data_IF_234359271883
#
_entry.id   IF_234359271883
#
_cell.length_a   1.000
_cell.length_b   1.000
_cell.length_c   1.000
_cell.angle_alpha   90.00
_cell.angle_beta   90.00
_cell.angle_gamma   90.00
#
_symmetry.space_group_name_H-M   'P 1'
#
loop_
_entity.id
_entity.type
_entity.pdbx_description
1 polymer ?
#
# COMPACT_ATOMS: atom_id res chain seq x y z
N UNK A 1 11.09 4.53 20.30
CA UNK A 1 10.42 5.78 20.13
C UNK A 1 10.09 5.26 18.55
N UNK A 2 8.71 5.19 18.00
CA UNK A 2 8.94 5.21 16.31
C UNK A 2 8.91 6.73 15.92
N UNK A 3 9.35 6.98 15.29
CA UNK A 3 9.22 8.17 14.19
C UNK A 3 8.24 7.85 13.37
N UNK A 4 7.27 9.22 13.28
CA UNK A 4 6.45 8.82 12.20
C UNK A 4 6.52 10.28 11.11
N UNK A 5 6.72 9.78 9.88
CA UNK A 5 6.59 10.72 9.03
C UNK A 5 5.46 11.31 8.19
N UNK A 6 4.69 11.82 8.33
CA UNK A 6 3.87 12.43 7.59
C UNK A 6 4.41 12.64 6.04
N UNK A 7 3.90 12.03 4.72
CA UNK A 7 3.92 12.29 3.62
C UNK A 7 2.84 12.71 2.82
N UNK A 8 3.17 13.62 1.76
CA UNK A 8 1.38 13.87 1.41
C UNK A 8 2.09 13.77 -0.40
N UNK A 9 1.34 13.10 -0.83
CA UNK A 9 1.33 13.13 -2.59
C UNK A 9 0.25 12.82 -2.93
N UNK A 10 -0.12 13.92 -4.33
CA UNK A 10 -0.42 13.80 -5.30
C UNK A 10 -0.12 13.13 -6.93
N UNK A 11 -1.56 12.16 -7.48
CA UNK A 11 -0.71 12.30 -8.70
C UNK A 11 -1.88 12.55 -9.37
N UNK A 12 -1.61 13.16 -10.30
CA UNK A 12 -2.58 14.02 -11.34
C UNK A 12 -2.22 13.83 -13.04
N UNK A 13 -3.08 13.26 -13.63
CA UNK A 13 -1.94 12.66 -15.34
C UNK A 13 -1.06 11.68 -14.89
N UNK A 14 -0.37 12.11 -15.64
CA UNK A 14 1.33 11.64 -15.23
C UNK A 14 2.12 12.25 -14.23
N UNK A 15 1.85 13.72 -13.82
CA UNK A 15 2.57 14.50 -13.06
C UNK A 15 2.12 14.07 -10.97
N UNK A 16 3.22 14.06 -10.49
CA UNK A 16 3.36 13.27 -9.46
C UNK A 16 4.06 14.52 -8.87
N UNK A 17 3.39 15.03 -7.16
CA UNK A 17 3.69 16.21 -6.36
C UNK A 17 3.39 15.20 -4.41
N UNK A 18 4.81 15.79 -4.03
CA UNK A 18 5.12 15.37 -2.94
C UNK A 18 5.78 15.99 -1.91
N UNK A 19 5.07 16.34 -1.59
CA UNK A 19 5.53 17.67 0.48
C UNK A 19 6.58 16.80 1.05
N UNK A 20 7.80 17.26 0.74
CA UNK A 20 8.76 16.89 1.77
C UNK A 20 9.36 18.10 2.95
N UNK A 21 9.27 17.16 4.32
CA UNK A 21 9.86 17.89 5.26
C UNK A 21 11.02 18.86 4.85
N UNK A 22 10.36 19.99 4.99
CA UNK A 22 12.11 21.06 5.09
C UNK A 22 12.43 21.99 3.68
N UNK A 23 11.44 20.98 2.45
CA UNK A 23 11.92 21.77 1.10
C UNK A 23 10.84 22.00 0.58
N UNK A 24 9.60 21.91 0.87
CA UNK A 24 8.20 22.22 0.42
C UNK A 24 7.45 21.53 -0.79
N UNK A 25 6.75 21.19 -1.48
CA UNK A 25 6.20 20.87 -2.56
C UNK A 25 7.03 20.64 -4.18
N UNK A 26 7.28 19.35 -3.97
CA UNK A 26 8.23 19.28 -5.07
C UNK A 26 7.63 18.21 -5.93
N UNK A 27 7.54 18.27 -7.66
CA UNK A 27 7.62 17.90 -8.59
C UNK A 27 7.80 16.64 -9.53
N UNK A 28 7.80 16.05 -10.00
CA UNK A 28 8.23 14.73 -10.93
C UNK A 28 7.20 14.16 -11.94
N UNK A 29 7.73 13.91 -13.22
CA UNK A 29 6.66 13.37 -13.80
C UNK A 29 6.91 11.78 -13.84
N UNK A 30 5.75 10.97 -13.64
CA UNK A 30 5.40 9.72 -13.43
C UNK A 30 5.80 8.60 -14.57
N UNK A 31 6.02 7.78 -14.65
CA UNK A 31 5.41 6.75 -15.58
C UNK A 31 3.62 6.62 -16.14
N UNK A 32 3.75 7.24 -17.77
CA UNK A 32 2.50 6.91 -18.55
C UNK A 32 1.63 5.98 -18.14
N UNK A 33 1.77 4.89 -17.38
CA UNK A 33 1.29 3.74 -17.01
C UNK A 33 1.08 3.76 -15.32
N UNK A 34 1.10 5.35 -14.59
CA UNK A 34 0.95 4.94 -12.66
C UNK A 34 -0.03 4.38 -12.63
N UNK A 35 -1.06 4.49 -13.07
CA UNK A 35 -2.46 4.37 -12.58
C UNK A 35 -2.58 2.74 -12.80
N UNK A 36 -1.67 1.93 -13.84
CA UNK A 36 -1.78 0.78 -13.67
C UNK A 36 -1.28 0.21 -12.61
N UNK A 37 -0.62 0.94 -11.85
CA UNK A 37 0.23 0.12 -10.57
C UNK A 37 -0.64 -0.10 -9.05
N UNK A 38 -1.65 1.09 -9.22
CA UNK A 38 -2.90 1.06 -8.23
C UNK A 38 -4.00 0.39 -8.76
N UNK A 39 -4.01 0.08 -9.77
CA UNK A 39 -5.67 -0.86 -10.46
C UNK A 39 -5.11 -2.29 -9.35
N UNK A 40 -6.20 -2.88 -9.07
CA UNK A 40 -5.90 -3.66 -7.27
C UNK A 40 -5.44 -4.90 -8.17
N UNK A 41 -4.06 -5.05 -8.39
CA UNK A 41 -3.46 -6.53 -8.44
C UNK A 41 -4.37 -7.26 -7.83
N UNK A 42 -4.79 -8.49 -8.13
CA UNK A 42 -6.15 -9.67 -7.97
C UNK A 42 -5.64 -10.11 -6.40
N UNK A 43 -7.05 -9.99 -5.60
CA UNK A 43 -6.99 -10.75 -4.39
C UNK A 43 -5.64 -11.81 -4.16
N UNK A 44 -5.31 -11.79 -2.55
CA UNK A 44 -4.38 -13.17 -2.43
C UNK A 44 -4.87 -14.04 -2.58
N UNK A 45 -6.46 -14.34 -2.68
CA UNK A 45 -7.05 -15.70 -2.86
C UNK A 45 -6.64 -16.19 -4.17
N UNK A 46 -6.07 -16.00 -5.35
CA UNK A 46 -5.78 -16.17 -6.85
C UNK A 46 -4.98 -17.63 -6.94
N UNK A 47 -4.94 -18.85 -7.04
CA UNK A 47 -4.05 -20.10 -7.33
C UNK A 47 -4.33 -20.37 -5.58
N UNK A 48 -4.47 -20.33 -4.56
CA UNK A 48 -4.42 -20.65 -3.50
C UNK A 48 -5.23 -21.51 -2.69
N UNK A 49 -4.94 -21.84 -1.52
CA UNK A 49 -5.99 -22.98 -1.21
C UNK A 49 -6.62 -21.90 -0.34
N UNK A 50 -8.23 -21.78 -0.23
CA UNK A 50 -9.01 -21.04 0.68
C UNK A 50 -9.71 -22.10 1.96
N UNK A 51 -9.39 -21.38 2.91
CA UNK A 51 -10.50 -21.78 3.63
C UNK A 51 -11.45 -20.56 4.22
N UNK A 52 -12.74 -21.05 4.35
CA UNK A 52 -13.52 -20.43 4.83
C UNK A 52 -13.48 -21.01 6.74
N UNK A 53 -13.23 -19.91 7.17
CA UNK A 53 -12.71 -20.25 8.56
C UNK A 53 -14.58 -19.69 9.39
N UNK A 54 -14.98 -18.95 9.04
CA UNK A 54 -15.99 -18.23 9.78
C UNK A 54 -16.98 -16.70 8.91
N UNK A 55 -17.55 -15.98 10.01
CA UNK A 55 -18.37 -14.54 9.59
C UNK A 55 -17.87 -13.78 10.61
N UNK A 56 -17.59 -13.08 10.07
CA UNK A 56 -17.67 -11.49 11.41
C UNK A 56 -18.42 -10.17 10.16
N UNK A 57 -18.58 -9.43 10.69
CA UNK A 57 -19.31 -7.97 10.77
C UNK A 57 -18.07 -7.06 10.81
N UNK A 58 -18.05 -6.26 9.40
CA UNK A 58 -17.26 -5.01 9.32
C UNK A 58 -18.02 -4.03 8.38
N UNK A 59 -17.63 -2.91 9.64
CA UNK A 59 -18.44 -1.79 9.03
C UNK A 59 -19.85 -1.93 9.01
N UNK A 60 -20.41 -2.27 9.36
CA UNK A 60 -21.94 -2.67 9.46
C UNK A 60 -22.29 -4.18 8.29
N UNK A 61 -21.55 -5.09 7.68
CA UNK A 61 -21.96 -5.36 7.25
C UNK A 61 -20.78 -6.64 7.26
N UNK A 62 -22.42 -8.05 7.10
CA UNK A 62 -21.57 -8.83 6.86
C UNK A 62 -20.79 -9.84 6.26
N UNK A 63 -19.81 -10.05 6.49
CA UNK A 63 -18.42 -11.08 5.99
C UNK A 63 -18.24 -12.50 6.05
N UNK A 64 -17.76 -12.75 5.33
CA UNK A 64 -17.06 -14.31 4.79
C UNK A 64 -15.95 -14.13 5.50
N UNK A 65 -15.09 -14.83 6.46
CA UNK A 65 -13.88 -14.83 6.72
C UNK A 65 -13.40 -16.12 5.92
N UNK A 66 -12.18 -15.68 4.95
CA UNK A 66 -11.11 -16.52 4.17
C UNK A 66 -10.55 -16.41 5.06
N UNK A 67 -9.66 -17.52 5.00
CA UNK A 67 -8.10 -17.92 5.46
C UNK A 67 -6.90 -18.76 4.26
N UNK A 68 -5.98 -17.62 4.31
CA UNK A 68 -4.85 -18.10 2.86
C UNK A 68 -3.49 -18.51 3.37
N UNK A 69 -2.49 -18.89 2.63
CA UNK A 69 -1.57 -18.59 2.59
C UNK A 69 -0.84 -18.71 1.72
N UNK A 70 -0.98 -17.06 1.15
CA UNK A 70 -0.09 -16.95 -0.29
C UNK A 70 1.39 -16.79 -0.56
N UNK A 71 1.32 -16.56 -1.48
CA UNK A 71 2.32 -16.65 -2.28
C UNK A 71 3.43 -15.20 -1.20
N UNK A 72 4.47 -15.24 -1.12
CA UNK A 72 5.44 -13.80 -0.51
C UNK A 72 5.50 -12.53 -1.82
N UNK A 73 5.84 -13.27 -2.79
CA UNK A 73 5.46 -12.38 -4.24
C UNK A 73 4.35 -11.68 -4.45
N UNK A 74 3.25 -12.14 -4.08
CA UNK A 74 1.83 -11.82 -3.93
C UNK A 74 1.78 -10.41 -3.05
N UNK A 75 2.15 -10.63 -2.06
CA UNK A 75 1.87 -9.92 -0.83
C UNK A 75 3.38 -8.73 -1.17
N UNK A 76 4.53 -8.97 -1.39
CA UNK A 76 5.07 -8.13 -1.88
C UNK A 76 4.75 -7.03 -2.92
N UNK A 77 3.76 -7.52 -4.34
CA UNK A 77 3.11 -6.53 -4.74
C UNK A 77 2.51 -5.78 -4.44
N UNK A 78 1.55 -6.36 -3.49
CA UNK A 78 0.41 -5.27 -2.50
C UNK A 78 0.89 -4.67 -2.03
N UNK A 79 2.56 -5.13 -1.26
CA UNK A 79 2.56 -3.74 -0.34
C UNK A 79 3.63 -2.79 -1.15
N UNK A 80 3.76 -2.58 -2.26
CA UNK A 80 4.43 -2.13 -3.17
C UNK A 80 3.35 -1.25 -3.91
N UNK A 81 2.01 -1.53 -3.48
CA UNK A 81 1.29 -0.77 -4.23
C UNK A 81 0.65 0.33 -3.25
N UNK A 82 1.36 0.02 -1.80
CA UNK A 82 0.63 0.95 -0.97
C UNK A 82 2.08 1.86 -0.20
N UNK A 83 3.36 1.84 -1.06
CA UNK A 83 4.06 3.15 -0.56
C UNK A 83 5.18 2.56 -1.16
N UNK A 84 6.64 2.82 -0.67
CA UNK A 84 7.62 2.87 -0.99
C UNK A 84 8.29 1.76 0.15
N UNK A 85 7.88 0.90 0.50
CA UNK A 85 8.25 -0.68 0.73
C UNK A 85 9.32 -0.80 0.41
N UNK A 86 10.64 -0.84 0.78
CA UNK A 86 12.02 -0.99 0.20
C UNK A 86 11.86 -2.93 0.78
N UNK A 87 12.12 -3.11 -0.33
CA UNK A 87 11.40 -4.47 -1.19
C UNK A 87 12.75 -5.20 -1.62
N UNK A 88 12.50 -6.32 -1.70
CA UNK A 88 13.59 -7.59 -2.22
C UNK A 88 14.36 -8.13 -0.86
N UNK A 89 15.03 -7.59 0.19
CA UNK A 89 15.72 -8.09 0.90
C UNK A 89 14.97 -8.58 2.67
N UNK A 90 13.94 -7.99 2.75
CA UNK A 90 13.18 -8.19 3.83
C UNK A 90 12.60 -9.85 3.71
N UNK A 91 12.28 -10.28 2.53
CA UNK A 91 11.27 -11.24 1.93
C UNK A 91 12.55 -12.56 2.53
N UNK A 92 13.64 -12.56 2.12
CA UNK A 92 14.47 -13.77 2.89
C UNK A 92 14.82 -14.08 4.03
N UNK A 93 14.11 -13.05 5.08
CA UNK A 93 13.84 -13.59 5.80
C UNK A 93 12.46 -13.90 6.32
N UNK A 94 11.49 -14.19 5.47
CA UNK A 94 9.69 -14.47 6.06
C UNK A 94 10.22 -16.17 6.15
N UNK A 95 9.31 -16.40 7.50
CA UNK A 95 9.46 -18.49 7.54
C UNK A 95 8.14 -18.09 7.21
N UNK A 96 6.88 -17.58 7.74
CA UNK A 96 5.56 -18.09 7.24
C UNK A 96 4.76 -16.80 7.08
N UNK A 97 3.91 -17.21 6.54
CA UNK A 97 2.69 -16.08 6.02
C UNK A 97 1.62 -16.86 6.01
N UNK A 98 0.54 -15.54 6.48
CA UNK A 98 -1.02 -15.95 6.85
C UNK A 98 -1.74 -14.65 6.38
N UNK A 99 -2.83 -14.80 5.84
CA UNK A 99 -3.66 -13.99 5.25
C UNK A 99 -5.10 -14.55 6.00
N UNK A 100 -5.74 -13.09 6.18
CA UNK A 100 -7.18 -13.53 6.01
C UNK A 100 -8.32 -12.25 5.51
N UNK A 101 -9.07 -12.41 4.68
CA UNK A 101 -9.81 -11.68 4.16
C UNK A 101 -11.26 -12.08 4.12
N UNK A 102 -11.81 -10.42 4.69
CA UNK A 102 -12.97 -10.36 5.01
C UNK A 102 -14.34 -9.84 3.60
N UNK A 103 -14.66 -10.61 3.25
CA UNK A 103 -15.18 -10.59 1.83
C UNK A 103 -16.53 -10.43 2.20
N UNK A 104 -17.34 -9.17 1.58
CA UNK A 104 -18.90 -8.85 1.76
C UNK A 104 -19.58 -9.82 1.25
N UNK A 105 -20.63 -10.64 1.88
CA UNK A 105 -21.69 -11.28 1.65
C UNK A 105 -23.09 -10.82 0.91
N UNK A 106 -22.72 -9.45 0.75
CA UNK A 106 -23.87 -8.50 0.12
C UNK A 106 -22.93 -8.10 -1.70
N UNK A 107 -21.89 -7.82 -1.79
CA UNK A 107 -21.04 -7.23 -2.79
C UNK A 107 -20.13 -7.90 -3.01
N UNK A 108 -19.65 -9.51 -2.50
CA UNK A 108 -18.73 -9.91 -3.07
C UNK A 108 -17.06 -9.02 -3.17
N UNK A 109 -17.20 -8.06 -2.15
CA UNK A 109 -16.41 -7.42 -2.33
C UNK A 109 -15.37 -7.49 -1.36
N UNK A 110 -13.97 -7.36 -1.34
CA UNK A 110 -13.15 -7.42 -0.06
C UNK A 110 -13.06 -5.88 1.00
N UNK A 111 -13.05 -5.82 1.85
CA UNK A 111 -13.32 -5.28 2.86
C UNK A 111 -12.52 -4.96 3.75
N UNK A 112 -11.95 -6.00 4.19
CA UNK A 112 -10.54 -5.71 5.10
C UNK A 112 -9.22 -7.27 4.56
N UNK A 113 -8.47 -6.87 4.60
CA UNK A 113 -7.52 -7.75 4.47
C UNK A 113 -6.56 -7.46 5.80
N UNK A 114 -5.60 -8.57 6.32
CA UNK A 114 -5.09 -8.81 6.95
C UNK A 114 -3.81 -10.11 6.69
N UNK A 115 -2.76 -9.42 6.73
CA UNK A 115 -1.41 -10.05 6.36
C UNK A 115 -0.51 -10.38 7.74
N UNK A 116 -0.62 -11.65 7.97
CA UNK A 116 0.87 -12.09 9.47
C UNK A 116 1.73 -12.42 8.91
N UNK A 117 3.22 -12.10 8.84
CA UNK A 117 4.35 -12.44 8.44
C UNK A 117 5.46 -12.93 9.95
N UNK A 118 6.19 -14.13 9.79
CA UNK A 118 6.50 -14.25 10.60
C UNK A 118 8.08 -13.91 10.09
N UNK A 119 9.22 -13.16 10.51
CA UNK A 119 10.16 -12.79 10.41
C UNK A 119 11.93 -13.08 10.90
N UNK A 120 12.77 -14.08 10.74
CA UNK A 120 13.65 -14.18 11.04
C UNK A 120 15.15 -13.52 10.46
N UNK A 121 15.85 -13.38 11.34
CA UNK A 121 17.56 -12.79 10.66
C UNK A 121 18.29 -13.17 11.96
N UNK A 122 19.35 -14.00 11.77
CA UNK A 122 20.63 -13.62 12.52
C UNK A 122 20.03 -14.16 13.83
N UNK A 123 18.91 -15.24 14.33
CA UNK A 123 18.45 -15.59 15.14
C UNK A 123 17.80 -14.37 16.14
N UNK A 124 17.00 -13.45 15.57
CA UNK A 124 16.53 -12.93 15.78
C UNK A 124 15.17 -12.83 15.26
N UNK A 125 13.75 -12.97 15.65
CA UNK A 125 12.49 -13.20 15.16
C UNK A 125 11.66 -11.99 15.69
N UNK A 126 10.83 -11.39 14.20
CA UNK A 126 10.05 -10.48 14.37
C UNK A 126 8.39 -11.19 13.59
N UNK A 127 7.78 -10.42 14.43
CA UNK A 127 6.40 -10.15 13.78
C UNK A 127 5.56 -9.56 13.06
N UNK A 128 5.28 -9.45 12.01
CA UNK A 128 4.77 -8.23 11.35
C UNK A 128 3.91 -8.43 11.03
N UNK A 129 2.48 -7.51 10.94
CA UNK A 129 1.15 -7.50 10.55
C UNK A 129 1.09 -6.47 9.87
N UNK A 130 0.20 -6.41 8.39
CA UNK A 130 -0.39 -5.42 8.00
C UNK A 130 -1.67 -5.67 7.63
N UNK A 131 -2.79 -4.59 8.53
CA UNK A 131 -3.84 -4.59 8.48
C UNK A 131 -4.42 -3.42 7.07
N UNK A 132 -5.10 -4.00 6.22
CA UNK A 132 -5.62 -2.99 5.08
C UNK A 132 -7.26 -3.31 5.18
N UNK A 133 -7.83 -1.81 4.94
CA UNK A 133 -9.56 -1.60 4.71
C UNK A 133 -9.41 -0.96 3.33
N UNK A 134 -10.19 -1.32 2.88
CA UNK A 134 -11.14 -0.96 1.30
C UNK A 134 -12.24 -0.35 1.47
N UNK A 135 -12.46 0.62 0.93
CA UNK A 135 -13.71 0.87 0.85
C UNK A 135 -14.41 2.07 -0.17
N UNK A 136 -15.24 2.62 -0.15
CA UNK A 136 -15.74 3.54 -1.38
C UNK A 136 -15.46 2.90 -3.06
N UNK A 137 -15.68 1.96 -2.90
CA UNK A 137 -15.68 0.97 -4.22
C UNK A 137 -16.37 1.59 -5.55
N UNK A 138 -15.90 2.07 -6.59
CA UNK A 138 -16.30 2.71 -7.55
C UNK A 138 -16.86 4.36 -7.58
N UNK A 139 -16.63 4.93 -6.58
CA UNK A 139 -17.21 6.12 -5.86
C UNK A 139 -16.44 7.35 -6.65
N UNK A 140 -16.45 8.04 -7.11
CA UNK A 140 -16.00 9.27 -7.82
C UNK A 140 -14.77 10.06 -6.80
N UNK A 141 -13.45 10.15 -7.48
CA UNK A 141 -12.45 10.88 -6.09
C UNK A 141 -12.47 12.19 -6.73
N UNK A 142 -12.51 13.09 -5.99
CA UNK A 142 -12.10 14.54 -6.50
C UNK A 142 -10.93 14.61 -5.74
N UNK A 143 -9.72 15.23 -7.06
CA UNK A 143 -8.53 15.29 -6.56
C UNK A 143 -8.18 17.14 -6.61
N UNK A 144 -7.96 17.68 -5.51
CA UNK A 144 -7.61 19.21 -5.47
C UNK A 144 -6.51 19.50 -5.30
N UNK A 145 -5.29 20.02 -6.06
CA UNK A 145 -3.91 19.98 -5.98
C UNK A 145 -4.18 21.24 -4.82
N UNK A 146 -3.34 21.41 -3.22
CA UNK A 146 -3.21 22.54 -3.12
C UNK A 146 -2.47 23.60 -3.70
N UNK A 147 -3.03 24.82 -3.51
CA UNK A 147 -2.35 26.37 -3.91
C UNK A 147 -0.77 25.91 -3.95
N UNK A 148 -0.58 25.88 -3.10
CA UNK A 148 0.99 25.81 -2.52
C UNK A 148 2.19 24.58 -3.88
N UNK A 149 1.23 23.57 -4.16
CA UNK A 149 1.92 22.90 -4.99
C UNK A 149 1.91 23.20 -6.60
N UNK A 150 1.31 24.07 -6.69
CA UNK A 150 1.24 24.60 -8.20
C UNK A 150 2.52 24.74 -8.41
N UNK A 151 3.53 25.66 -7.33
CA UNK A 151 4.45 26.30 -7.73
C UNK A 151 5.62 24.91 -7.50
N UNK A 152 5.08 23.55 -7.45
CA UNK A 152 6.24 22.63 -6.80
C UNK A 152 7.59 22.64 -7.78
N UNK A 153 8.50 22.76 -7.53
CA UNK A 153 9.88 22.54 -7.97
C UNK A 153 10.02 21.29 -8.99
N UNK A 154 10.05 21.12 -10.17
CA UNK A 154 10.49 20.34 -11.25
C UNK A 154 11.68 19.43 -10.30
N UNK A 155 12.25 18.28 -9.99
CA UNK A 155 13.08 17.64 -9.79
C UNK A 155 13.56 17.06 -11.24
N UNK A 156 13.43 17.19 -12.15
CA UNK A 156 14.48 16.75 -13.33
C UNK A 156 14.80 17.98 -13.99
N UNK A 157 14.04 19.43 -13.97
CA UNK A 157 14.91 20.39 -14.45
C UNK A 157 15.97 21.17 -13.64
N UNK A 158 16.48 20.70 -12.09
CA UNK A 158 17.93 20.58 -11.78
C UNK A 158 17.80 21.96 -10.81
N UNK A 159 17.14 22.03 -9.26
CA UNK A 159 18.20 22.54 -8.74
C UNK A 159 17.53 21.89 -7.13
N UNK A 160 18.27 21.22 -6.83
CA UNK A 160 18.03 21.03 -5.01
C UNK A 160 18.53 22.02 -4.47
N UNK A 161 18.40 23.29 -3.70
CA UNK A 161 19.49 24.20 -3.00
C UNK A 161 20.75 23.65 -2.44
N UNK A 162 22.08 23.69 -3.06
CA UNK A 162 23.36 23.32 -2.44
C UNK A 162 23.00 23.04 -0.81
N UNK A 163 23.74 21.74 -0.50
CA UNK A 163 24.08 21.84 0.71
C UNK A 163 25.06 22.79 1.11
N UNK A 164 24.77 23.56 2.21
CA UNK A 164 25.50 24.61 2.64
C UNK A 164 26.29 23.98 3.97
N UNK A 165 27.29 23.70 3.15
CA UNK A 165 28.71 23.00 4.37
C UNK A 165 29.09 23.32 5.41
#
# INVERSE_FOLDING_TARGET
MGTSMEMETYIIGNEQYIKLPMFGWVKNETSEHIWEKFEPKTTLLEDVKVNLIGTEEVDNEECYILETKPDIEKVLEMTQQIGEGKSADAIKFVKNIEAKEWISKKTFLVKKTVVNMEMEKEGQSADVSITMRVYNYNKPMNIELPEEAKNAIDIKSGTLPAMGS
#
